data_IF_492596874299
#
_entry.id   IF_492596874299
#
_cell.length_a   1.000
_cell.length_b   1.000
_cell.length_c   1.000
_cell.angle_alpha   90.00
_cell.angle_beta   90.00
_cell.angle_gamma   90.00
#
_symmetry.space_group_name_H-M   'P 1'
#
loop_
_entity.id
_entity.type
_entity.pdbx_description
1 polymer ?
#
# COMPACT_ATOMS: atom_id res chain seq x y z
N UNK A 1 -35.96 19.75 -30.01
CA UNK A 1 -35.91 18.51 -28.51
C UNK A 1 -34.51 18.56 -28.54
N UNK A 2 -33.82 19.15 -27.45
CA UNK A 2 -32.37 18.48 -27.46
C UNK A 2 -31.78 17.11 -26.36
N UNK A 3 -31.90 16.17 -27.07
CA UNK A 3 -31.63 15.12 -25.77
C UNK A 3 -30.49 15.67 -24.40
N UNK A 4 -31.00 15.62 -23.19
CA UNK A 4 -29.53 16.16 -22.07
C UNK A 4 -29.19 14.25 -22.36
N UNK A 5 -27.91 14.63 -22.52
CA UNK A 5 -26.78 13.56 -22.15
C UNK A 5 -26.77 13.09 -21.03
N UNK A 6 -27.08 12.27 -20.43
CA UNK A 6 -26.55 11.75 -19.47
C UNK A 6 -25.19 12.11 -19.34
N UNK A 7 -24.79 12.57 -18.33
CA UNK A 7 -23.92 13.09 -18.06
C UNK A 7 -23.26 12.14 -17.33
N UNK A 8 -21.98 11.14 -17.87
CA UNK A 8 -21.43 9.58 -17.32
C UNK A 8 -20.81 10.40 -15.99
N UNK A 9 -21.39 9.78 -14.80
CA UNK A 9 -20.44 10.05 -13.57
C UNK A 9 -19.12 9.95 -13.63
N UNK A 10 -18.42 10.83 -13.50
CA UNK A 10 -17.23 11.23 -13.08
C UNK A 10 -16.51 10.31 -12.32
N UNK A 11 -15.71 9.69 -13.31
CA UNK A 11 -15.04 8.33 -12.37
C UNK A 11 -13.40 8.29 -12.12
N UNK A 12 -13.12 9.54 -12.80
CA UNK A 12 -11.45 9.95 -13.03
C UNK A 12 -10.99 9.65 -11.70
N UNK A 13 -11.68 9.56 -10.37
CA UNK A 13 -11.19 9.46 -8.64
C UNK A 13 -10.98 7.74 -8.82
N UNK A 14 -12.08 7.23 -8.90
CA UNK A 14 -12.03 5.77 -8.54
C UNK A 14 -10.93 5.20 -9.54
N UNK A 15 -10.79 5.41 -10.91
CA UNK A 15 -9.47 5.48 -11.78
C UNK A 15 -8.47 5.52 -11.43
N UNK A 16 -8.35 6.56 -10.74
CA UNK A 16 -7.31 7.29 -10.16
C UNK A 16 -6.50 6.25 -9.29
N UNK A 17 -7.76 6.01 -8.08
CA UNK A 17 -7.53 4.55 -6.47
C UNK A 17 -7.00 3.61 -7.38
N UNK A 18 -7.73 2.74 -8.26
CA UNK A 18 -7.18 1.31 -8.96
C UNK A 18 -6.25 1.94 -9.22
N UNK A 19 -5.52 2.67 -10.20
CA UNK A 19 -4.25 2.21 -10.57
C UNK A 19 -3.32 2.62 -9.71
N UNK A 20 -3.72 3.17 -8.39
CA UNK A 20 -2.85 3.46 -7.03
C UNK A 20 -2.71 2.74 -6.25
N UNK A 21 -3.24 1.58 -6.59
CA UNK A 21 -3.90 0.30 -5.68
C UNK A 21 -3.04 -0.88 -6.41
N UNK A 22 -3.16 -1.10 -7.74
CA UNK A 22 -2.37 -1.51 -9.01
C UNK A 22 -0.57 -1.69 -8.26
N UNK A 23 -0.37 -0.36 -8.30
CA UNK A 23 0.78 0.43 -8.74
C UNK A 23 1.33 -0.25 -6.78
N UNK A 24 1.13 -0.05 -5.92
CA UNK A 24 1.02 -0.09 -4.49
C UNK A 24 1.31 -2.27 -4.49
N UNK A 25 0.15 -2.57 -4.87
CA UNK A 25 0.18 -4.23 -4.93
C UNK A 25 1.77 -4.63 -5.84
N UNK A 26 1.74 -4.36 -6.77
CA UNK A 26 2.87 -4.29 -7.89
C UNK A 26 4.15 -3.98 -6.99
N UNK A 27 4.42 -3.32 -6.38
CA UNK A 27 5.57 -2.83 -5.58
C UNK A 27 5.96 -3.91 -4.38
N UNK A 28 5.27 -3.91 -3.71
CA UNK A 28 5.33 -4.90 -2.19
C UNK A 28 5.32 -6.35 -2.85
N UNK A 29 5.25 -6.65 -4.07
CA UNK A 29 5.01 -8.27 -4.92
C UNK A 29 6.62 -8.01 -5.08
N UNK A 30 7.04 -6.89 -6.05
CA UNK A 30 8.72 -6.91 -6.24
C UNK A 30 9.72 -7.29 -5.04
N UNK A 31 9.18 -6.29 -3.94
CA UNK A 31 9.77 -6.49 -2.59
C UNK A 31 9.89 -8.33 -2.35
N UNK A 32 8.90 -8.56 -1.93
CA UNK A 32 8.55 -10.14 -1.63
C UNK A 32 9.46 -10.86 -2.61
N UNK A 33 9.04 -11.19 -3.64
CA UNK A 33 9.95 -11.68 -4.97
C UNK A 33 11.43 -11.86 -4.50
N UNK A 34 11.65 -10.58 -4.59
CA UNK A 34 13.62 -10.27 -4.24
C UNK A 34 13.81 -10.12 -3.51
N UNK A 35 12.96 -11.09 -2.28
CA UNK A 35 13.63 -11.30 -0.99
C UNK A 35 13.12 -12.55 -0.84
N UNK A 36 12.97 -13.70 -1.59
CA UNK A 36 12.29 -15.16 -1.62
C UNK A 36 13.23 -15.84 -1.35
N UNK A 37 14.28 -15.55 -1.81
CA UNK A 37 15.40 -16.67 -1.32
C UNK A 37 16.79 -16.32 -0.11
N UNK A 38 16.35 -14.82 0.35
CA UNK A 38 16.77 -13.94 1.49
C UNK A 38 16.69 -14.98 2.71
N UNK A 39 17.79 -15.23 3.03
CA UNK A 39 17.67 -15.62 4.58
C UNK A 39 18.27 -14.24 5.69
N UNK A 40 17.79 -13.73 6.54
CA UNK A 40 18.18 -12.90 7.36
C UNK A 40 19.25 -13.89 8.49
N UNK A 41 19.68 -13.30 9.06
CA UNK A 41 20.63 -13.14 10.59
C UNK A 41 19.63 -14.06 11.75
N UNK A 42 20.21 -14.79 12.01
CA UNK A 42 19.12 -15.35 13.43
C UNK A 42 18.71 -14.59 14.21
N UNK A 43 19.34 -13.56 14.90
CA UNK A 43 18.53 -12.79 15.55
C UNK A 43 17.40 -11.69 15.21
N UNK A 44 17.09 -11.62 13.63
CA UNK A 44 16.98 -10.70 13.00
C UNK A 44 15.53 -11.75 12.33
N UNK A 45 15.77 -12.78 12.47
CA UNK A 45 14.72 -13.90 11.60
C UNK A 45 13.63 -13.93 12.06
N UNK A 46 12.64 -13.90 13.34
CA UNK A 46 11.30 -13.30 13.93
C UNK A 46 10.82 -12.70 13.28
N UNK A 47 11.67 -11.23 13.78
CA UNK A 47 11.59 -9.81 13.12
C UNK A 47 11.12 -9.94 11.43
N UNK A 48 12.36 -10.50 11.20
CA UNK A 48 12.11 -10.32 9.54
C UNK A 48 10.63 -11.08 8.58
N UNK A 49 10.61 -12.28 9.06
CA UNK A 49 9.44 -13.12 8.86
C UNK A 49 8.25 -12.63 9.12
N UNK A 50 8.13 -11.44 10.51
CA UNK A 50 6.67 -11.16 10.58
C UNK A 50 6.51 -9.64 9.29
N UNK A 51 7.37 -9.16 9.19
CA UNK A 51 7.84 -7.98 8.15
C UNK A 51 7.13 -8.58 7.12
N UNK A 52 7.92 -9.91 6.58
CA UNK A 52 7.16 -10.76 5.30
C UNK A 52 5.55 -10.91 5.28
N UNK A 53 5.20 -11.18 6.17
CA UNK A 53 4.13 -11.94 6.42
C UNK A 53 2.94 -10.99 6.34
N UNK A 54 3.37 -9.12 7.20
CA UNK A 54 2.32 -8.54 7.07
C UNK A 54 2.55 -7.69 5.76
N UNK A 55 3.53 -7.79 4.62
CA UNK A 55 3.56 -7.38 3.60
C UNK A 55 2.65 -8.16 2.78
N UNK A 56 2.83 -9.65 2.91
CA UNK A 56 2.21 -10.03 2.01
C UNK A 56 0.28 -9.81 2.66
N UNK A 57 0.07 -9.89 3.79
CA UNK A 57 -1.04 -9.53 4.50
C UNK A 57 -1.47 -7.84 3.84
N UNK A 58 -1.09 -7.34 3.56
CA UNK A 58 -0.95 -5.44 3.20
C UNK A 58 -1.48 -6.00 1.11
N UNK A 59 -0.66 -6.96 1.04
CA UNK A 59 -0.50 -7.36 -0.59
C UNK A 59 -2.52 -7.85 -0.73
N UNK A 60 -2.71 -8.73 -0.06
CA UNK A 60 -4.57 -9.40 -0.32
C UNK A 60 -5.18 -8.47 -0.01
N UNK A 61 -5.11 -7.70 1.26
CA UNK A 61 -5.73 -6.17 1.41
C UNK A 61 -5.58 -5.66 0.15
N UNK A 62 -4.91 -5.13 -0.91
CA UNK A 62 -5.17 -4.55 -1.79
C UNK A 62 -5.88 -5.15 -2.97
N UNK A 63 -5.74 -6.07 -3.10
CA UNK A 63 -6.93 -7.27 -3.83
C UNK A 63 -8.01 -7.22 -3.50
N UNK A 64 -8.73 -6.84 -2.03
CA UNK A 64 -9.70 -6.89 -1.76
C UNK A 64 -10.29 -5.08 -2.09
N UNK A 65 -9.36 -4.20 -1.91
CA UNK A 65 -9.53 -2.76 -1.89
C UNK A 65 -9.84 -2.51 -3.49
N UNK A 66 -8.91 -3.33 -4.15
CA UNK A 66 -8.93 -3.08 -6.07
C UNK A 66 -10.68 -3.65 -5.87
N UNK A 67 -11.31 -4.50 -5.82
CA UNK A 67 -12.21 -5.22 -6.12
C UNK A 67 -13.65 -4.41 -5.31
N UNK A 68 -13.30 -3.69 -4.47
CA UNK A 68 -14.32 -2.52 -3.50
C UNK A 68 -14.47 -1.55 -4.62
N UNK A 69 -13.65 -0.81 -5.86
CA UNK A 69 -13.04 0.25 -6.51
C UNK A 69 -14.11 -0.47 -7.42
N UNK A 70 -13.80 -1.34 -7.89
CA UNK A 70 -14.24 -2.08 -8.91
C UNK A 70 -15.42 -1.94 -9.33
N UNK A 71 -16.40 -2.22 -7.94
CA UNK A 71 -17.40 -2.17 -7.66
C UNK A 71 -18.36 -1.13 -7.43
N UNK A 72 -17.61 0.17 -6.92
CA UNK A 72 -17.95 1.34 -7.23
C UNK A 72 -17.91 1.92 -8.72
N UNK A 73 -17.05 2.00 -9.66
CA UNK A 73 -17.07 2.30 -10.98
C UNK A 73 -18.25 1.49 -11.61
N UNK A 74 -18.56 0.19 -11.35
CA UNK A 74 -19.46 -0.28 -11.86
C UNK A 74 -21.46 -0.36 -11.34
N UNK A 75 -20.85 1.07 -9.96
CA UNK A 75 -22.33 1.52 -9.73
C UNK A 75 -23.01 0.45 -8.41
N UNK A 76 -22.05 -0.83 -8.57
CA UNK A 76 -22.51 -2.52 -7.80
C UNK A 76 -23.05 -2.36 -6.33
N UNK A 77 -24.44 -2.00 -5.93
CA UNK A 77 -24.58 -1.76 -4.67
C UNK A 77 -24.76 -2.91 -4.31
N UNK A 78 -24.68 -4.19 -4.20
CA UNK A 78 -24.54 -5.49 -3.95
C UNK A 78 -23.34 -5.83 -3.35
N UNK A 79 -22.21 -5.27 -3.30
CA UNK A 79 -21.09 -5.55 -3.05
C UNK A 79 -21.15 -5.69 -1.50
N UNK A 80 -20.81 -6.95 -0.49
CA UNK A 80 -20.18 -6.71 0.56
C UNK A 80 -19.04 -7.34 0.99
N UNK A 81 -18.31 -6.16 2.06
CA UNK A 81 -17.43 -6.97 2.45
C UNK A 81 -17.31 -7.09 3.86
N UNK A 82 -16.71 -8.11 4.80
CA UNK A 82 -16.84 -8.15 5.99
C UNK A 82 -15.46 -6.95 6.42
N UNK A 83 -14.83 -7.11 5.48
CA UNK A 83 -13.22 -6.40 6.01
C UNK A 83 -13.56 -4.87 5.48
N UNK A 84 -14.23 -4.24 4.52
CA UNK A 84 -14.35 -3.02 3.59
C UNK A 84 -15.42 -2.75 2.76
N UNK A 85 -16.11 -1.77 3.92
CA UNK A 85 -17.88 -1.78 3.92
C UNK A 85 -18.10 -0.35 3.34
N UNK A 86 -16.60 0.69 3.15
CA UNK A 86 -16.97 1.85 2.69
C UNK A 86 -15.67 2.22 2.19
N UNK A 87 -15.38 3.67 1.16
CA UNK A 87 -13.94 3.84 1.23
C UNK A 87 -13.67 5.13 2.40
N UNK A 88 -14.22 5.29 3.54
CA UNK A 88 -13.37 5.82 4.57
C UNK A 88 -12.79 4.62 5.69
N UNK A 89 -13.35 3.38 5.61
CA UNK A 89 -12.83 2.47 6.07
C UNK A 89 -11.58 2.21 5.59
N UNK A 90 -11.83 2.13 3.70
CA UNK A 90 -10.55 1.70 3.15
C UNK A 90 -9.43 2.88 3.42
N UNK A 91 -9.83 4.07 3.64
CA UNK A 91 -9.26 5.38 4.03
C UNK A 91 -7.99 5.17 5.14
N UNK A 92 -8.77 5.11 6.32
CA UNK A 92 -8.48 4.53 7.55
C UNK A 92 -7.08 3.59 7.57
N UNK A 93 -7.22 2.56 6.56
CA UNK A 93 -6.72 1.26 6.64
C UNK A 93 -5.53 1.63 5.63
N UNK A 94 -5.68 2.16 4.78
CA UNK A 94 -4.34 2.60 3.61
C UNK A 94 -3.33 3.71 4.58
N UNK A 95 -4.23 4.42 5.28
CA UNK A 95 -3.20 5.58 6.18
C UNK A 95 -1.88 4.94 7.20
N UNK A 96 -3.06 3.55 7.62
CA UNK A 96 -2.67 2.50 8.88
C UNK A 96 -1.09 2.00 8.23
N UNK A 97 -1.25 1.73 6.76
CA UNK A 97 -0.50 0.67 6.06
C UNK A 97 0.69 1.79 5.48
N UNK A 98 0.13 2.98 4.88
CA UNK A 98 1.53 4.05 4.82
C UNK A 98 2.51 3.89 6.27
N UNK A 99 1.80 4.42 7.14
CA UNK A 99 2.89 4.53 8.25
C UNK A 99 3.28 3.25 9.13
N UNK A 100 2.49 1.99 8.65
CA UNK A 100 3.34 0.83 8.60
C UNK A 100 4.68 0.59 8.21
N UNK A 101 4.64 1.02 6.81
CA UNK A 101 5.71 0.67 5.78
C UNK A 101 6.87 1.71 6.17
N UNK A 102 6.38 3.34 6.65
CA UNK A 102 7.36 4.30 7.11
C UNK A 102 6.45 5.72 7.70
N UNK A 103 7.06 5.27 8.81
CA UNK A 103 6.25 6.69 9.97
C UNK A 103 6.71 7.48 9.96
N UNK A 104 6.94 8.33 9.12
CA UNK A 104 7.42 10.04 8.47
C UNK A 104 7.21 10.53 10.12
N UNK A 105 6.44 10.34 11.12
CA UNK A 105 6.49 11.39 12.44
C UNK A 105 6.92 10.70 13.12
N UNK A 106 7.13 9.61 14.00
CA UNK A 106 7.93 9.18 14.70
C UNK A 106 9.50 9.24 14.85
N UNK A 107 10.08 9.71 15.99
CA UNK A 107 10.91 9.90 16.77
C UNK A 107 11.27 8.64 16.96
N UNK A 108 11.01 7.52 17.15
CA UNK A 108 11.49 6.37 17.33
C UNK A 108 11.40 5.54 15.87
N UNK A 109 12.73 5.12 15.41
CA UNK A 109 12.78 4.54 14.46
C UNK A 109 11.63 3.30 13.92
N UNK A 110 10.57 3.60 13.49
CA UNK A 110 9.03 2.45 13.48
C UNK A 110 9.07 2.69 11.83
N UNK A 111 8.61 1.29 11.73
CA UNK A 111 8.41 1.12 10.42
C UNK A 111 9.43 0.13 9.64
N UNK A 112 8.55 -0.68 8.30
CA UNK A 112 9.05 -1.39 7.47
C UNK A 112 10.69 -1.35 6.84
N UNK A 113 10.59 -0.13 6.54
CA UNK A 113 11.57 0.65 5.60
C UNK A 113 12.73 1.03 6.67
N UNK A 114 12.15 1.89 7.69
CA UNK A 114 13.67 1.79 8.12
C UNK A 114 14.22 0.93 8.94
N UNK A 115 13.58 -0.28 9.81
CA UNK A 115 14.10 -1.11 10.16
C UNK A 115 14.56 -1.99 9.38
N UNK A 116 14.64 -2.04 7.95
CA UNK A 116 15.37 -2.74 6.75
C UNK A 116 16.31 -1.90 7.16
N UNK A 117 16.56 -0.61 6.76
CA UNK A 117 17.43 0.09 6.30
C UNK A 117 18.83 0.61 7.00
N UNK A 118 18.17 0.24 8.94
CA UNK A 118 18.93 0.81 10.07
C UNK A 118 19.42 -0.58 11.03
N UNK A 119 18.64 -1.57 10.66
CA UNK A 119 18.96 -2.88 11.69
C UNK A 119 19.76 -4.12 11.11
N UNK A 120 19.03 -4.20 9.79
CA UNK A 120 19.32 -5.04 8.69
C UNK A 120 20.46 -4.94 7.82
N UNK A 121 20.25 -3.93 6.55
CA UNK A 121 21.17 -3.67 5.34
C UNK A 121 21.76 -2.34 5.94
N UNK A 122 22.09 -1.65 6.82
CA UNK A 122 23.00 -0.74 7.37
C UNK A 122 24.66 -1.42 6.84
N UNK A 123 25.70 0.02 6.47
CA UNK A 123 27.19 -0.63 6.53
C UNK A 123 27.98 -1.54 7.31
N UNK A 124 27.21 -0.99 8.67
CA UNK A 124 27.69 -1.40 10.36
C UNK A 124 27.39 -2.87 10.14
N UNK A 125 26.21 -3.44 10.22
CA UNK A 125 25.65 -4.74 9.67
C UNK A 125 26.37 -5.83 8.47
N UNK A 126 26.37 -4.82 7.47
CA UNK A 126 26.83 -5.64 6.32
C UNK A 126 28.68 -5.86 6.68
N UNK A 127 28.99 -4.44 7.22
CA UNK A 127 30.88 -5.03 7.71
C UNK A 127 30.99 -6.05 9.25
N UNK A 128 29.92 -6.47 9.67
CA UNK A 128 29.62 -7.34 10.88
C UNK A 128 28.73 -8.71 10.19
N UNK A 129 29.44 -8.78 8.75
CA UNK A 129 28.66 -10.05 8.44
C UNK A 129 27.17 -10.61 8.19
N UNK A 130 26.57 -9.55 8.44
CA UNK A 130 24.79 -9.60 8.07
C UNK A 130 24.31 -9.52 6.67
N UNK A 131 24.02 -11.04 6.55
CA UNK A 131 23.32 -11.12 5.62
C UNK A 131 22.55 -9.91 4.72
N UNK A 132 23.13 -9.37 3.61
CA UNK A 132 22.16 -8.39 2.89
C UNK A 132 21.65 -8.54 1.39
N UNK A 133 20.53 -8.92 1.03
CA UNK A 133 20.47 -8.59 -0.38
C UNK A 133 21.38 -7.68 -1.58
N UNK A 134 21.36 -8.19 -2.65
CA UNK A 134 22.45 -7.51 -3.51
C UNK A 134 21.71 -6.30 -3.92
N UNK A 135 20.83 -6.43 -4.53
CA UNK A 135 20.21 -5.54 -4.51
C UNK A 135 18.79 -4.52 -3.76
N UNK A 136 19.39 -4.86 -2.40
CA UNK A 136 18.85 -4.34 -1.04
C UNK A 136 18.20 -2.82 -1.36
N UNK A 137 18.84 -1.81 -1.99
CA UNK A 137 18.65 -0.69 -1.87
C UNK A 137 17.45 -0.51 -3.32
N UNK A 138 17.19 -1.16 -4.39
CA UNK A 138 16.23 -1.33 -5.53
C UNK A 138 14.62 -1.67 -4.23
N UNK A 139 15.03 -2.69 -3.37
CA UNK A 139 13.99 -3.41 -2.66
C UNK A 139 12.95 -2.16 -1.79
N UNK A 140 14.60 -2.09 -1.41
CA UNK A 140 13.67 -0.22 -0.27
C UNK A 140 13.05 0.99 -0.87
N UNK A 141 13.59 0.97 -2.09
CA UNK A 141 12.81 1.89 -3.04
C UNK A 141 11.25 1.29 -3.59
N UNK A 142 11.43 -0.29 -3.82
CA UNK A 142 10.09 -0.66 -3.90
C UNK A 142 9.11 -0.62 -2.89
N UNK A 143 9.22 -0.63 -1.53
CA UNK A 143 8.43 -0.40 -0.78
C UNK A 143 8.51 1.57 -0.59
N UNK A 144 9.33 2.19 -0.86
CA UNK A 144 9.01 3.41 -0.76
C UNK A 144 8.09 3.52 -1.72
N UNK A 145 8.23 3.56 -3.05
CA UNK A 145 7.26 3.57 -4.35
C UNK A 145 5.69 2.86 -3.71
N UNK A 146 5.27 1.72 -3.21
CA UNK A 146 4.29 1.37 -2.52
C UNK A 146 3.87 2.26 -1.77
N UNK A 147 4.77 3.02 -0.77
CA UNK A 147 4.16 3.86 0.15
C UNK A 147 3.78 5.37 -0.97
N UNK A 148 4.21 5.53 -1.37
CA UNK A 148 3.82 7.00 -2.88
C UNK A 148 2.55 6.98 -2.96
N UNK A 149 2.35 5.41 -4.04
CA UNK A 149 1.12 5.10 -4.85
C UNK A 149 -0.31 4.99 -3.41
N UNK A 150 0.41 4.36 -2.11
CA UNK A 150 -0.53 4.77 -1.05
C UNK A 150 -1.32 6.07 -0.56
N UNK A 151 -0.01 6.96 -0.40
CA UNK A 151 -0.98 8.37 -0.35
C UNK A 151 -1.49 8.78 -1.37
N UNK A 152 -1.06 8.30 -2.75
CA UNK A 152 -2.04 9.25 -3.74
C UNK A 152 -3.37 8.55 -3.95
N UNK A 153 -3.43 6.96 -3.46
CA UNK A 153 -4.65 6.46 -3.72
C UNK A 153 -5.53 7.11 -1.97
N UNK A 154 -4.98 7.43 -0.66
CA UNK A 154 -5.75 8.02 0.17
C UNK A 154 -5.91 9.89 -0.59
N UNK A 155 -5.35 10.35 -1.12
CA UNK A 155 -5.38 12.05 -1.53
C UNK A 155 -6.94 11.27 -2.51
N UNK A 156 -6.58 10.72 -3.68
CA UNK A 156 -8.04 10.09 -4.15
C UNK A 156 -8.73 10.04 -3.35
N UNK A 157 -9.36 9.25 -2.51
CA UNK A 157 -10.45 8.75 -1.48
C UNK A 157 -10.52 10.22 -0.71
N UNK A 158 -10.28 11.05 -0.44
CA UNK A 158 -10.26 12.00 -0.18
C UNK A 158 -11.52 12.93 -0.88
N UNK A 159 -10.81 13.46 -2.14
CA UNK A 159 -11.15 14.16 -3.20
C UNK A 159 -12.82 13.04 -3.77
N UNK A 160 -12.63 12.02 -3.41
CA UNK A 160 -14.06 11.23 -3.86
C UNK A 160 -15.20 11.54 -2.60
N UNK A 161 -14.87 11.48 -1.35
CA UNK A 161 -15.43 11.13 -0.38
C UNK A 161 -16.40 12.70 -0.40
N UNK A 162 -15.28 13.82 -0.82
CA UNK A 162 -15.93 15.45 -0.43
C UNK A 162 -17.21 15.27 -1.36
N UNK A 163 -16.39 15.12 -2.88
CA UNK A 163 -17.58 15.22 -3.73
C UNK A 163 -18.78 14.01 -3.75
N UNK A 164 -19.06 12.64 -3.15
CA UNK A 164 -19.88 12.13 -2.59
C UNK A 164 -21.07 12.57 -1.83
N UNK A 165 -19.92 13.34 -0.67
CA UNK A 165 -20.43 14.00 0.55
C UNK A 165 -21.52 15.19 0.21
N UNK A 166 -21.33 16.40 -0.49
CA UNK A 166 -21.43 17.56 -0.88
C UNK A 166 -21.96 17.53 -2.25
N UNK A 167 -22.78 16.57 -2.70
CA UNK A 167 -23.70 16.82 -3.95
C UNK A 167 -24.23 18.25 -4.21
N UNK A 168 -23.55 18.93 -5.30
CA UNK A 168 -23.53 19.78 -5.61
C UNK A 168 -25.27 20.42 -6.04
#
# INVERSE_FOLDING_TARGET
MFKRREEEPDNSALHSMKSSIKNAHTYISKFLDGTKEFQAARRHEEQYNNIKQRLVEMKIFLVEANTLVDKKIKNDITYQSDRLKNTEQLKKAIEMIIKELRDDNSEKDSGVIKFLETEMWNDDRKKRGFPTPQNHELLIHSLDDARVALKDLSFNLDGYNLQTTNPA
#
